data_IF_741793842120
#
_entry.id   IF_741793842120
#
_cell.length_a   1.000
_cell.length_b   1.000
_cell.length_c   1.000
_cell.angle_alpha   90.00
_cell.angle_beta   90.00
_cell.angle_gamma   90.00
#
_symmetry.space_group_name_H-M   'P 1'
#
loop_
_entity.id
_entity.type
_entity.pdbx_description
1 polymer ?
#
# COMPACT_ATOMS: atom_id res chain seq x y z
N UNK A 1 -11.15 -32.44 18.85
CA UNK A 1 -10.12 -32.71 18.05
C UNK A 1 -10.24 -31.37 17.40
N UNK A 2 -9.34 -30.26 17.90
CA UNK A 2 -9.25 -29.19 17.70
C UNK A 2 -8.10 -29.00 16.44
N UNK A 3 -8.16 -28.69 15.15
CA UNK A 3 -7.27 -28.47 14.25
C UNK A 3 -7.23 -27.10 14.36
N UNK A 4 -5.17 -27.46 14.92
CA UNK A 4 -4.27 -26.22 14.95
C UNK A 4 -4.31 -25.86 13.63
N UNK A 5 -4.89 -24.92 12.97
CA UNK A 5 -4.14 -24.16 11.68
C UNK A 5 -3.13 -24.54 11.60
N UNK A 6 -2.09 -25.36 10.87
CA UNK A 6 -0.93 -25.51 10.23
C UNK A 6 0.05 -23.97 10.20
N UNK A 7 0.88 -24.12 10.25
CA UNK A 7 1.49 -22.42 9.67
C UNK A 7 1.61 -23.00 8.16
N UNK A 8 1.01 -22.48 7.34
CA UNK A 8 1.45 -21.94 6.26
C UNK A 8 2.78 -21.31 5.93
N UNK A 9 3.87 -22.03 5.92
CA UNK A 9 5.01 -21.12 5.48
C UNK A 9 4.78 -20.20 4.52
N UNK A 10 3.69 -19.76 3.67
CA UNK A 10 4.30 -19.04 2.57
C UNK A 10 5.16 -17.70 3.52
N UNK A 11 5.54 -16.79 2.07
CA UNK A 11 5.87 -15.28 2.42
C UNK A 11 4.65 -14.42 3.22
N UNK A 12 5.55 -14.39 4.01
CA UNK A 12 4.36 -13.18 4.83
C UNK A 12 3.66 -12.43 4.22
N UNK A 13 2.32 -12.07 3.80
CA UNK A 13 1.54 -11.55 2.87
C UNK A 13 0.92 -10.39 4.00
N UNK A 14 0.50 -9.01 3.37
CA UNK A 14 -0.05 -8.26 3.78
C UNK A 14 -1.35 -7.84 3.14
N UNK A 15 -2.76 -8.66 3.77
CA UNK A 15 -3.89 -7.39 3.38
C UNK A 15 -4.04 -6.11 3.07
N UNK A 16 -3.86 -5.65 2.16
CA UNK A 16 -4.34 -4.00 1.88
C UNK A 16 -5.52 -3.73 1.37
N UNK A 17 -6.65 -3.00 1.36
CA UNK A 17 -7.36 -2.51 0.27
C UNK A 17 -7.22 -1.54 -0.11
N UNK A 18 -7.32 -1.43 -1.95
CA UNK A 18 -6.01 -0.30 -2.56
C UNK A 18 -7.92 -0.22 -3.75
N UNK A 19 -8.28 1.22 -4.02
CA UNK A 19 -9.50 1.54 -4.41
C UNK A 19 -10.36 0.70 -4.74
N UNK A 20 -10.96 0.16 -2.73
CA UNK A 20 -11.93 -0.99 -2.88
C UNK A 20 -11.50 -1.84 -3.03
N UNK A 21 -10.72 -2.29 -3.63
CA UNK A 21 -10.58 -3.90 -4.00
C UNK A 21 -9.27 -4.52 -3.01
N UNK A 22 -9.15 -5.83 -2.40
CA UNK A 22 -8.67 -6.33 -1.50
C UNK A 22 -7.45 -6.82 -2.31
N UNK A 23 -6.81 -6.39 -1.81
CA UNK A 23 -5.01 -6.80 -2.23
C UNK A 23 -4.25 -8.04 -1.52
N UNK A 24 -3.52 -8.36 -1.80
CA UNK A 24 -2.37 -9.52 -0.73
C UNK A 24 -1.30 -8.87 -1.08
N UNK A 25 -0.03 -8.24 -0.80
CA UNK A 25 0.89 -7.71 -0.94
C UNK A 25 2.15 -8.26 -0.14
N UNK A 26 3.27 -8.63 -0.63
CA UNK A 26 4.68 -8.75 0.25
C UNK A 26 5.25 -7.99 0.72
N UNK A 27 5.69 -7.09 -0.15
CA UNK A 27 6.01 -5.50 0.20
C UNK A 27 5.21 -4.87 1.52
N UNK A 28 6.93 -4.22 2.08
CA UNK A 28 6.50 -3.38 3.50
C UNK A 28 6.69 -2.41 3.73
N UNK A 29 6.50 -1.58 1.91
CA UNK A 29 6.45 -0.22 1.52
C UNK A 29 5.64 0.25 0.81
N UNK A 30 4.84 1.15 0.91
CA UNK A 30 3.72 1.38 -0.11
C UNK A 30 4.21 1.57 -1.11
N UNK A 31 5.72 2.38 -1.38
CA UNK A 31 6.04 2.82 -2.67
C UNK A 31 6.31 1.70 -3.71
N UNK A 32 6.69 0.62 -2.97
CA UNK A 32 7.19 -0.91 -3.79
C UNK A 32 6.10 -1.68 -4.37
N UNK A 33 4.68 -1.72 -3.03
CA UNK A 33 3.46 -2.06 -3.28
C UNK A 33 3.20 -1.48 -4.75
N UNK A 34 2.67 -0.05 -4.88
CA UNK A 34 2.74 0.47 -5.92
C UNK A 34 3.19 0.39 -7.10
N UNK A 35 4.40 0.30 -7.21
CA UNK A 35 5.31 -0.29 -7.91
C UNK A 35 5.04 -1.43 -8.82
N UNK A 36 5.08 -2.61 -8.19
CA UNK A 36 4.73 -3.84 -8.00
C UNK A 36 3.18 -4.26 -8.73
N UNK A 37 2.48 -3.32 -8.56
CA UNK A 37 0.71 -3.25 -8.51
C UNK A 37 0.78 -2.35 -10.06
N UNK A 38 1.93 -1.81 -10.60
CA UNK A 38 2.06 -1.13 -12.25
C UNK A 38 1.04 0.54 -11.65
N UNK A 39 1.11 1.16 -10.70
CA UNK A 39 0.33 2.08 -10.26
C UNK A 39 1.42 3.31 -10.91
N UNK A 40 2.44 3.17 -10.46
CA UNK A 40 3.70 4.05 -10.85
C UNK A 40 4.51 3.22 -11.24
N UNK A 41 5.20 4.32 -11.96
CA UNK A 41 6.71 3.76 -12.78
C UNK A 41 7.72 4.87 -12.05
N UNK A 42 8.82 4.72 -12.21
CA UNK A 42 10.47 5.74 -12.19
C UNK A 42 10.16 6.46 -13.56
N UNK A 43 9.85 7.98 -13.04
CA UNK A 43 9.63 8.87 -13.75
C UNK A 43 10.66 10.23 -13.34
N UNK A 44 10.56 11.07 -13.50
CA UNK A 44 11.56 12.34 -12.97
C UNK A 44 10.31 12.87 -12.12
N UNK A 45 8.92 12.64 -12.18
CA UNK A 45 8.17 13.49 -10.90
C UNK A 45 8.05 12.62 -9.97
N UNK A 46 8.67 11.42 -9.23
CA UNK A 46 9.17 10.20 -8.02
C UNK A 46 10.44 10.58 -7.63
N UNK A 47 10.61 11.07 -6.33
CA UNK A 47 11.93 10.91 -5.93
C UNK A 47 12.33 9.59 -5.24
N UNK A 48 11.49 9.34 -4.95
CA UNK A 48 12.15 8.25 -3.93
C UNK A 48 12.09 8.23 -2.76
N UNK A 49 12.82 9.57 -2.24
CA UNK A 49 13.63 9.92 -1.22
C UNK A 49 13.02 10.56 0.12
N UNK A 50 11.63 11.15 -0.42
CA UNK A 50 10.61 12.19 0.42
C UNK A 50 10.98 13.52 0.15
N UNK A 51 11.52 14.20 -0.86
CA UNK A 51 12.04 15.38 -0.96
C UNK A 51 10.84 16.35 -2.10
N UNK A 52 9.92 15.32 -3.48
CA UNK A 52 9.05 15.83 -3.90
C UNK A 52 8.07 15.78 -3.97
N UNK A 53 7.18 14.99 -2.49
CA UNK A 53 6.13 14.71 -2.40
C UNK A 53 5.13 14.62 -3.25
N UNK A 54 5.47 14.00 -4.47
CA UNK A 54 4.40 13.55 -5.30
C UNK A 54 3.55 12.26 -4.94
N UNK A 55 4.45 11.44 -4.80
CA UNK A 55 3.89 9.99 -3.70
C UNK A 55 3.05 10.45 -2.68
N UNK A 56 2.45 11.63 -2.45
CA UNK A 56 1.27 11.47 -0.86
C UNK A 56 0.02 10.92 -1.32
N UNK A 57 -0.45 9.71 -0.55
CA UNK A 57 -1.31 8.82 -0.10
C UNK A 57 -1.84 9.06 1.15
N UNK A 58 -3.62 8.78 0.78
CA UNK A 58 -4.09 9.12 1.92
C UNK A 58 -4.82 7.54 2.24
N UNK A 59 -4.71 6.87 4.01
CA UNK A 59 -4.89 6.12 3.93
C UNK A 59 -5.15 6.12 5.34
N UNK A 60 -6.12 4.68 5.74
CA UNK A 60 -6.93 4.55 7.33
C UNK A 60 -6.39 3.01 7.83
N UNK A 61 -6.62 2.67 9.25
CA UNK A 61 -6.37 1.76 9.63
C UNK A 61 -7.32 1.16 9.64
N UNK A 62 -8.35 0.23 9.00
CA UNK A 62 -9.66 -0.39 9.13
C UNK A 62 -10.44 0.41 8.62
N UNK A 63 -12.29 -0.02 8.82
CA UNK A 63 -13.24 1.27 8.15
C UNK A 63 -13.40 2.53 8.99
N UNK A 64 -13.39 2.39 10.67
CA UNK A 64 -13.50 3.47 11.34
C UNK A 64 -12.48 4.24 11.78
N UNK A 65 -10.71 3.63 10.70
CA UNK A 65 -9.88 4.46 11.34
C UNK A 65 -9.94 5.45 10.50
N UNK A 66 -8.84 6.51 11.44
CA UNK A 66 -8.91 8.01 11.23
C UNK A 66 -8.23 8.18 9.74
N UNK A 67 -8.12 9.24 9.35
CA UNK A 67 -7.21 9.26 7.50
C UNK A 67 -6.07 9.71 8.36
N UNK A 68 -5.14 9.56 7.76
CA UNK A 68 -3.64 10.08 7.49
C UNK A 68 -3.26 9.94 6.14
N UNK A 69 -2.49 11.44 5.97
CA UNK A 69 -2.11 11.85 4.26
C UNK A 69 -0.23 11.79 4.74
N UNK A 70 0.56 10.95 4.51
CA UNK A 70 1.67 10.57 4.45
C UNK A 70 2.75 10.48 3.13
N UNK A 71 3.36 10.27 2.35
CA UNK A 71 4.63 10.21 2.09
C UNK A 71 4.99 8.50 1.33
N UNK A 72 4.44 7.51 0.45
CA UNK A 72 4.27 6.58 0.16
C UNK A 72 5.73 6.02 0.62
N UNK A 73 7.00 6.48 -0.45
CA UNK A 73 8.26 6.47 0.11
C UNK A 73 8.37 7.03 1.01
N UNK A 74 8.23 6.59 2.11
CA UNK A 74 8.42 6.81 3.92
C UNK A 74 6.93 6.05 4.60
N UNK A 75 6.28 5.06 4.16
CA UNK A 75 5.29 4.81 4.79
C UNK A 75 5.20 3.33 4.27
N UNK A 76 5.43 2.34 5.55
CA UNK A 76 5.71 1.63 5.84
C UNK A 76 4.19 0.77 5.14
N UNK A 77 4.00 -0.87 4.71
CA UNK A 77 2.21 -1.19 4.99
C UNK A 77 2.18 -1.72 6.15
N UNK A 78 1.18 -1.68 6.31
CA UNK A 78 0.45 -2.54 7.43
C UNK A 78 -0.85 -3.56 7.35
N UNK A 79 -1.08 -4.64 7.53
CA UNK A 79 -1.94 -5.36 7.97
C UNK A 79 -3.65 -4.37 7.99
N UNK A 80 -4.58 -4.74 7.00
CA UNK A 80 -6.01 -3.96 7.19
C UNK A 80 -5.30 -2.62 6.92
N UNK A 81 -4.21 -1.78 6.11
CA UNK A 81 -4.29 -0.70 5.85
C UNK A 81 -5.36 -0.60 4.70
N UNK A 82 -5.84 0.40 4.35
CA UNK A 82 -7.33 0.85 3.62
C UNK A 82 -6.66 2.02 2.87
N UNK A 83 -6.36 2.41 1.79
CA UNK A 83 -6.16 3.68 0.74
C UNK A 83 -7.27 3.90 0.03
N UNK A 84 -7.03 5.26 0.51
CA UNK A 84 -8.68 6.04 0.60
C UNK A 84 -8.55 6.98 -0.58
N UNK A 85 -7.17 7.69 -0.98
CA UNK A 85 -6.48 8.89 -2.06
C UNK A 85 -5.54 8.54 -2.42
N UNK A 86 -5.83 8.64 -3.64
CA UNK A 86 -4.06 8.76 -4.44
C UNK A 86 -3.55 9.96 -5.45
N UNK A 87 -2.58 10.11 -5.47
CA UNK A 87 -2.00 11.54 -6.05
C UNK A 87 -2.58 11.56 -8.04
N UNK A 88 -2.91 12.18 -8.47
CA UNK A 88 -3.03 12.15 -10.03
C UNK A 88 -2.11 11.80 -10.55
N UNK A 89 -1.28 11.76 -9.90
CA UNK A 89 0.30 11.19 -11.03
C UNK A 89 0.18 9.55 -10.99
N UNK A 90 -0.56 8.83 -10.41
CA UNK A 90 -0.45 7.53 -10.47
C UNK A 90 -1.86 6.92 -11.54
N UNK A 91 -1.19 5.52 -11.50
CA UNK A 91 -2.36 5.11 -13.49
C UNK A 91 -3.37 4.54 -12.32
N UNK A 92 -4.79 4.79 -12.79
CA UNK A 92 -5.92 4.52 -11.96
C UNK A 92 -6.49 3.36 -12.24
N UNK A 93 -5.19 2.40 -13.10
CA UNK A 93 -6.32 1.05 -13.30
C UNK A 93 -5.38 -0.07 -12.57
N UNK A 94 -5.86 -0.90 -11.96
CA UNK A 94 -5.59 -2.21 -11.11
C UNK A 94 -6.23 -3.36 -11.69
#
# INVERSE_FOLDING_TARGET
>A
MEQIPSPQSGPSTLQITLQGKLCHVQEDNLIWIFQEMGLIRFSNKFCWNGECKNCTVTFKMGPEGKEITERACRTPAQEGMIITDMPGQFYKEL
#
